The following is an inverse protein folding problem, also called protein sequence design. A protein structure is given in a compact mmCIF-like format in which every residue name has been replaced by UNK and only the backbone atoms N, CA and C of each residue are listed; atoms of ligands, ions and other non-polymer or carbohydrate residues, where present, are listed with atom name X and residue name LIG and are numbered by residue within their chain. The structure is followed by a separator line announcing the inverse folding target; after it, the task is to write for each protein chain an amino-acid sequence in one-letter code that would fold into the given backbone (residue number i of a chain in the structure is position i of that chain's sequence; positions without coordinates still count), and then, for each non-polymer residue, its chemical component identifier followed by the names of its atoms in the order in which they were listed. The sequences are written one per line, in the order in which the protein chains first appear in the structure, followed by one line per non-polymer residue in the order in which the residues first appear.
data_IF_382923107553
#
_entry.id   IF_382923107553
#
_cell.length_a   1.000
_cell.length_b   1.000
_cell.length_c   1.000
_cell.angle_alpha   90.00
_cell.angle_beta   90.00
_cell.angle_gamma   90.00
#
_symmetry.space_group_name_H-M   'P 1'
#
loop_
_entity.id
_entity.type
_entity.pdbx_description
1 polymer ?
#
# COMPACT_ATOMS: atom_id res chain seq x y z
N UNK A 1 -8.86 21.75 25.26
CA UNK A 1 -8.64 21.28 24.34
C UNK A 1 -9.40 20.82 22.99
N UNK A 2 -9.37 21.37 21.68
CA UNK A 2 -10.28 21.50 20.63
C UNK A 2 -10.09 20.13 20.04
N UNK A 3 -11.11 19.55 20.24
CA UNK A 3 -11.28 17.62 19.54
C UNK A 3 -10.88 18.58 18.16
N UNK A 4 -9.97 18.27 17.76
CA UNK A 4 -9.97 18.40 15.75
C UNK A 4 -10.70 17.25 15.01
N UNK A 5 -11.85 17.07 14.43
CA UNK A 5 -12.03 16.02 13.44
C UNK A 5 -10.83 15.13 12.97
N UNK A 6 -9.98 15.93 12.08
CA UNK A 6 -8.45 15.65 11.51
C UNK A 6 -8.08 14.24 12.68
N UNK A 7 -7.82 14.14 13.80
CA UNK A 7 -7.46 13.69 15.17
C UNK A 7 -7.77 12.36 15.08
N UNK A 8 -9.30 12.33 14.90
CA UNK A 8 -10.28 10.88 14.93
C UNK A 8 -10.02 10.45 13.54
N UNK A 9 -10.10 11.00 12.69
CA UNK A 9 -10.88 10.62 10.88
C UNK A 9 -9.63 10.72 10.29
N UNK A 10 -8.57 11.06 10.43
CA UNK A 10 -6.83 10.32 9.58
C UNK A 10 -6.05 9.59 10.15
N UNK A 11 -5.71 8.65 9.47
CA UNK A 11 -4.16 8.03 9.96
C UNK A 11 -3.14 8.65 10.59
N UNK A 12 -2.63 8.96 12.09
CA UNK A 12 -1.30 10.07 12.36
C UNK A 12 -0.08 8.95 11.22
N UNK A 13 -0.21 8.05 10.73
CA UNK A 13 0.79 7.31 10.32
C UNK A 13 1.03 8.07 8.92
N UNK A 14 1.77 8.76 8.27
CA UNK A 14 2.33 9.45 7.21
C UNK A 14 2.51 8.22 6.04
N UNK A 15 3.07 7.36 6.23
CA UNK A 15 3.82 6.39 5.28
C UNK A 15 2.57 5.21 4.96
N UNK A 16 1.37 5.01 5.83
CA UNK A 16 0.38 4.54 5.18
C UNK A 16 -0.25 4.45 4.07
N UNK A 17 -0.09 6.27 3.97
CA UNK A 17 -1.33 6.46 2.83
C UNK A 17 -0.41 6.28 1.34
N UNK A 18 0.96 6.69 1.50
CA UNK A 18 1.49 5.79 0.28
C UNK A 18 1.34 4.47 -0.01
N UNK A 19 1.13 3.40 0.62
CA UNK A 19 1.27 2.06 0.39
C UNK A 19 0.18 1.43 -0.24
N UNK A 20 -1.38 2.49 0.47
CA UNK A 20 -2.50 2.22 0.46
C UNK A 20 -2.68 3.43 -1.33
N UNK A 21 -2.78 4.06 -1.63
CA UNK A 21 -3.06 4.81 -2.91
C UNK A 21 -2.11 4.75 -3.94
N UNK A 22 -1.25 4.65 -3.34
CA UNK A 22 -0.50 3.99 -4.59
C UNK A 22 -0.46 3.12 -5.57
N UNK A 23 -0.47 1.42 -5.17
CA UNK A 23 -1.58 0.63 -5.99
C UNK A 23 -2.50 0.95 -7.03
N UNK A 24 -3.95 1.89 -5.89
CA UNK A 24 -4.66 2.09 -6.50
C UNK A 24 -4.68 2.85 -7.12
N UNK A 25 -4.23 4.12 -7.01
CA UNK A 25 -3.74 5.41 -8.11
C UNK A 25 -3.08 4.64 -10.00
N UNK A 26 -2.38 3.87 -9.51
CA UNK A 26 -1.63 3.02 -10.72
C UNK A 26 -2.80 1.95 -11.07
N UNK A 27 -3.68 1.54 -10.82
CA UNK A 27 -4.38 0.24 -11.30
C UNK A 27 -5.53 0.93 -11.86
N UNK A 28 -6.35 2.38 -11.63
CA UNK A 28 -7.08 3.31 -11.46
C UNK A 28 -6.78 3.97 -12.98
N UNK A 29 -5.60 4.20 -13.09
CA UNK A 29 -4.67 5.11 -14.34
C UNK A 29 -4.60 4.22 -15.77
N UNK A 30 -4.24 3.00 -15.15
CA UNK A 30 -3.51 1.67 -16.44
C UNK A 30 -4.67 1.10 -16.82
N UNK A 31 -5.46 0.93 -15.89
CA UNK A 31 -6.73 0.03 -16.49
C UNK A 31 -8.37 0.50 -15.61
N UNK A 32 -8.35 1.72 -16.00
CA UNK A 32 -9.79 2.21 -15.53
C UNK A 32 -11.19 1.78 -15.65
N UNK A 33 -11.90 1.65 -14.56
CA UNK A 33 -12.93 1.15 -15.49
C UNK A 33 -14.28 1.76 -13.80
N UNK A 34 -14.68 1.78 -14.17
CA UNK A 34 -15.84 2.74 -12.79
C UNK A 34 -16.56 1.38 -11.92
N UNK A 35 -16.42 0.13 -11.95
CA UNK A 35 -16.26 -0.78 -10.92
C UNK A 35 -14.82 -0.30 -10.17
N UNK A 36 -13.93 -0.72 -11.45
CA UNK A 36 -12.73 -0.89 -10.06
C UNK A 36 -12.47 0.92 -8.90
N UNK A 37 -13.02 1.80 -10.06
CA UNK A 37 -13.20 2.98 -9.07
C UNK A 37 -13.53 2.82 -7.65
N UNK A 38 -14.90 2.29 -7.65
CA UNK A 38 -16.08 1.73 -6.89
C UNK A 38 -15.05 0.55 -5.72
N UNK A 39 -14.51 -0.31 -6.10
CA UNK A 39 -13.73 -1.22 -5.39
C UNK A 39 -13.14 -0.37 -4.57
N UNK A 40 -11.44 0.51 -5.19
CA UNK A 40 -10.49 1.30 -5.07
C UNK A 40 -10.90 2.17 -3.78
N UNK A 41 -12.21 3.00 -4.13
CA UNK A 41 -12.64 3.92 -2.54
C UNK A 41 -12.87 3.07 -1.72
N UNK A 42 -14.18 1.41 -2.30
CA UNK A 42 -14.49 0.95 -0.66
C UNK A 42 -13.11 0.48 0.35
N UNK A 43 -12.24 -0.15 -0.83
CA UNK A 43 -10.53 -0.58 -0.13
C UNK A 43 -10.04 0.67 1.12
N UNK A 44 -10.29 1.81 -0.24
CA UNK A 44 -9.70 2.69 0.57
C UNK A 44 -10.44 3.78 1.83
N UNK A 45 -12.07 3.67 1.90
CA UNK A 45 -12.95 3.94 2.95
C UNK A 45 -12.61 3.06 4.39
N UNK A 46 -12.35 1.97 3.83
CA UNK A 46 -11.93 0.71 5.13
C UNK A 46 -11.09 1.10 5.48
N UNK A 47 -10.25 1.44 4.99
CA UNK A 47 -8.78 1.59 5.23
C UNK A 47 -9.11 2.85 5.99
N UNK A 48 -9.72 3.92 5.98
CA UNK A 48 -9.75 5.27 6.36
C UNK A 48 -10.30 5.19 8.08
N UNK A 49 -11.63 3.99 8.36
CA UNK A 49 -12.11 3.53 8.97
C UNK A 49 -11.71 2.22 10.39
N UNK A 50 -10.05 1.75 9.92
CA UNK A 50 -9.21 1.47 10.55
C UNK A 50 -8.98 2.31 12.18
N UNK A 51 -8.39 3.41 11.66
CA UNK A 51 -8.19 4.17 13.18
C UNK A 51 -9.51 4.97 14.27
N UNK A 52 -10.79 5.39 13.55
CA UNK A 52 -11.58 5.42 14.31
C UNK A 52 -12.30 4.09 14.85
N UNK A 53 -12.44 2.72 14.59
CA UNK A 53 -12.78 1.60 14.63
C UNK A 53 -11.68 0.85 15.83
N UNK A 54 -10.60 1.04 15.44
CA UNK A 54 -9.75 0.59 16.76
C UNK A 54 -9.85 1.50 18.27
N UNK A 55 -10.48 2.90 17.79
CA UNK A 55 -10.24 3.63 19.21
C UNK A 55 -12.03 3.48 19.88
N UNK A 56 -13.07 3.12 18.83
CA UNK A 56 -14.05 2.29 19.25
C UNK A 56 -13.77 1.05 19.98
N UNK A 57 -13.18 0.30 19.38
CA UNK A 57 -12.61 -1.28 20.03
C UNK A 57 -12.00 -0.78 21.49
N UNK A 58 -11.34 0.38 22.28
CA UNK A 58 -11.10 0.67 23.47
C UNK A 58 -12.53 0.97 24.28
N UNK A 59 -11.83 0.82 25.97
CA UNK A 59 -13.07 1.23 26.82
C UNK A 59 -12.78 2.59 26.69
N UNK A 60 -14.33 3.01 26.63
CA UNK A 60 -14.96 4.49 26.64
C UNK A 60 -14.58 5.32 27.09
N UNK A 61 -14.00 5.34 28.56
CA UNK A 61 -13.38 5.74 29.91
C UNK A 61 -12.03 6.16 29.39
N UNK A 62 -11.33 5.29 28.44
CA UNK A 62 -9.71 5.21 28.19
C UNK A 62 -9.49 6.12 26.91
N UNK A 63 -10.61 6.07 25.69
CA UNK A 63 -11.04 7.34 24.59
C UNK A 63 -11.94 8.57 24.51
N UNK A 64 -10.57 9.33 24.36
CA UNK A 64 -10.99 10.45 23.99
C UNK A 64 -12.11 10.65 22.45
N UNK A 65 -13.02 11.56 22.89
CA UNK A 65 -13.64 11.82 21.37
C UNK A 65 -14.42 10.55 20.85
N UNK A 66 -14.90 9.04 21.90
CA UNK A 66 -15.53 8.35 21.59
C UNK A 66 -16.42 7.95 20.62
N UNK A 67 -17.27 9.25 21.27
CA UNK A 67 -19.21 9.13 20.35
C UNK A 67 -18.58 9.72 18.84
N UNK A 68 -17.22 10.46 18.39
CA UNK A 68 -17.29 11.23 17.57
C UNK A 68 -16.39 10.11 16.70
N UNK A 69 -15.56 8.80 17.58
CA UNK A 69 -14.85 7.83 16.89
C UNK A 69 -16.02 6.67 16.00
N UNK A 70 -16.95 6.93 16.85
CA UNK A 70 -18.03 5.63 16.38
C UNK A 70 -19.00 6.87 15.08
N UNK A 71 -19.49 7.89 14.89
CA UNK A 71 -20.07 8.95 13.78
C UNK A 71 -18.79 8.41 12.78
N UNK A 72 -17.29 8.60 12.58
CA UNK A 72 -16.62 8.71 11.98
C UNK A 72 -16.28 7.24 11.05
N UNK A 73 -16.39 6.36 12.11
CA UNK A 73 -15.88 5.09 11.82
C UNK A 73 -17.48 4.47 10.96
N UNK A 74 -18.74 4.98 11.28
CA UNK A 74 -19.90 4.66 10.58
C UNK A 74 -19.60 4.92 9.24
N UNK A 75 -19.82 6.16 8.93
CA UNK A 75 -19.34 7.09 8.25
C UNK A 75 -18.45 6.25 6.94
N UNK A 76 -17.80 5.97 7.37
CA UNK A 76 -16.29 5.24 6.68
C UNK A 76 -17.05 3.59 6.33
N UNK A 77 -17.13 2.87 7.02
CA UNK A 77 -18.12 1.81 7.19
C UNK A 77 -19.07 1.41 5.94
N UNK A 78 -20.33 2.48 6.10
CA UNK A 78 -21.29 2.72 5.10
C UNK A 78 -20.67 2.80 4.15
N UNK A 79 -19.76 4.18 3.71
CA UNK A 79 -19.69 4.64 2.38
C UNK A 79 -18.58 3.25 1.77
N UNK A 80 -18.10 2.53 2.56
CA UNK A 80 -17.27 1.67 1.57
C UNK A 80 -18.11 0.38 1.67
N UNK A 81 -19.07 -0.39 2.26
CA UNK A 81 -20.03 -0.64 1.66
C UNK A 81 -21.10 -0.47 1.01
N UNK A 82 -21.65 0.94 0.76
CA UNK A 82 -22.22 1.30 -0.84
C UNK A 82 -21.50 1.65 -1.69
N UNK A 83 -20.06 1.60 -1.72
CA UNK A 83 -19.50 1.88 -2.77
C UNK A 83 -18.99 -0.05 -3.53
N UNK A 84 -18.95 -0.73 -2.50
CA UNK A 84 -19.18 -2.85 -2.71
C UNK A 84 -20.43 -2.78 -3.67
N UNK A 85 -21.50 -2.61 -2.58
CA UNK A 85 -23.28 -3.04 -3.37
C UNK A 85 -22.80 -2.09 -4.92
N UNK A 86 -22.45 -0.95 -4.78
CA UNK A 86 -22.47 -0.16 -5.97
C UNK A 86 -21.53 -1.02 -7.31
N UNK A 87 -20.38 -1.95 -6.89
CA UNK A 87 -19.42 -2.36 -7.52
C UNK A 87 -20.03 -3.66 -7.87
N UNK A 88 -20.51 -4.53 -6.91
CA UNK A 88 -20.95 -6.20 -6.72
C UNK A 88 -21.90 -6.39 -8.38
N UNK A 89 -22.74 -6.29 -8.81
CA UNK A 89 -23.22 -6.67 -10.09
C UNK A 89 -22.75 -6.33 -11.33
N UNK A 90 -21.22 -5.74 -11.18
CA UNK A 90 -20.48 -5.75 -12.34
C UNK A 90 -19.35 -6.20 -12.27
N UNK A 91 -19.19 -7.12 -11.33
CA UNK A 91 -17.78 -7.92 -11.32
C UNK A 91 -17.76 -9.31 -11.61
N UNK A 92 -16.72 -9.44 -12.66
CA UNK A 92 -16.36 -10.63 -12.94
C UNK A 92 -16.14 -11.58 -11.82
N UNK A 93 -16.33 -13.09 -11.89
CA UNK A 93 -15.83 -14.29 -10.98
C UNK A 93 -14.45 -13.71 -10.55
N UNK A 94 -13.32 -13.94 -11.35
CA UNK A 94 -12.25 -13.50 -10.89
C UNK A 94 -12.00 -12.16 -10.56
N UNK A 95 -12.47 -11.37 -10.62
CA UNK A 95 -12.14 -9.63 -9.93
C UNK A 95 -12.64 -9.66 -8.47
N UNK A 96 -13.85 -10.72 -8.16
CA UNK A 96 -14.90 -10.91 -6.61
C UNK A 96 -13.41 -11.99 -5.90
N UNK A 97 -13.05 -12.84 -6.55
CA UNK A 97 -12.14 -13.74 -5.71
C UNK A 97 -10.56 -12.82 -5.36
N UNK A 98 -10.04 -12.15 -6.14
CA UNK A 98 -9.18 -11.15 -6.00
C UNK A 98 -9.21 -10.02 -4.66
N UNK A 99 -10.35 -9.41 -5.45
CA UNK A 99 -10.60 -8.24 -4.18
C UNK A 99 -10.91 -8.94 -2.46
N UNK A 100 -11.65 -10.39 -2.91
CA UNK A 100 -12.20 -10.88 -1.81
C UNK A 100 -10.94 -11.46 -0.60
N UNK A 101 -9.89 -12.17 -1.58
CA UNK A 101 -9.05 -12.99 -1.19
C UNK A 101 -8.13 -11.91 -0.24
N UNK A 102 -7.99 -10.28 -0.79
CA UNK A 102 -7.24 -9.14 -0.15
C UNK A 102 -7.80 -9.00 0.53
N UNK A 103 -9.34 -8.69 0.88
CA UNK A 103 -9.86 -8.87 1.95
C UNK A 103 -9.82 -9.70 3.45
N UNK A 104 -9.91 -10.73 2.94
CA UNK A 104 -9.25 -11.77 4.00
C UNK A 104 -8.56 -11.81 4.67
N UNK A 105 -7.34 -11.74 3.98
CA UNK A 105 -6.11 -11.21 4.27
C UNK A 105 -5.65 -10.09 5.03
N UNK A 106 -6.82 -8.93 4.80
CA UNK A 106 -6.46 -7.74 5.37
C UNK A 106 -7.14 -7.74 7.00
N UNK A 107 -8.37 -8.58 7.13
CA UNK A 107 -9.26 -8.90 8.56
C UNK A 107 -8.72 -9.73 9.00
N UNK A 108 -8.07 -10.57 8.40
CA UNK A 108 -6.88 -11.60 9.25
C UNK A 108 -5.81 -10.82 9.79
N UNK A 109 -5.51 -9.53 9.10
CA UNK A 109 -3.91 -9.43 9.72
C UNK A 109 -4.53 -8.02 10.88
N UNK A 110 -5.63 -7.70 10.44
CA UNK A 110 -6.72 -6.22 11.70
C UNK A 110 -7.25 -7.16 12.75
N UNK A 111 -7.00 -8.56 12.81
CA UNK A 111 -7.75 -9.46 14.00
C UNK A 111 -6.70 -9.91 14.49
N UNK A 112 -5.43 -10.23 13.81
CA UNK A 112 -3.99 -10.26 14.76
C UNK A 112 -3.47 -9.13 15.15
N UNK A 113 -3.77 -7.60 14.70
CA UNK A 113 -2.91 -6.54 14.86
C UNK A 113 -3.38 -6.22 16.55
N UNK A 114 -4.92 -6.38 16.53
CA UNK A 114 -5.93 -5.85 17.60
C UNK A 114 -5.11 -7.11 18.91
N UNK A 115 -5.10 -8.21 18.83
CA UNK A 115 -4.40 -9.82 19.38
C UNK A 115 -3.03 -9.32 19.63
N UNK A 116 -2.13 -8.84 19.12
CA UNK A 116 -0.84 -9.10 19.44
C UNK A 116 0.04 -7.63 19.76
N UNK A 117 0.73 -7.27 20.47
CA UNK A 117 1.65 -6.03 20.93
C UNK A 117 2.77 -5.85 19.87
N UNK A 118 3.52 -6.64 19.19
CA UNK A 118 4.31 -6.55 18.45
C UNK A 118 4.34 -7.41 16.74
N UNK A 119 4.29 -6.07 16.30
CA UNK A 119 4.23 -6.41 14.46
C UNK A 119 5.84 -7.00 14.43
N UNK A 120 5.96 -8.12 14.07
CA UNK A 120 7.12 -9.00 12.94
C UNK A 120 6.83 -8.20 11.75
N UNK A 121 8.70 -7.65 11.39
CA UNK A 121 8.92 -7.24 10.11
C UNK A 121 7.94 -7.83 8.86
N UNK A 122 7.89 -9.35 9.27
CA UNK A 122 7.78 -10.30 8.58
C UNK A 122 5.70 -9.98 8.07
N UNK A 123 5.39 -9.91 9.09
CA UNK A 123 3.94 -9.72 9.18
C UNK A 123 3.26 -8.66 8.80
N UNK A 124 4.16 -7.63 8.51
CA UNK A 124 3.82 -5.84 8.01
C UNK A 124 3.71 -6.32 6.26
N UNK A 125 4.75 -7.39 6.00
CA UNK A 125 4.79 -7.60 4.34
C UNK A 125 3.09 -8.34 4.23
N UNK A 126 2.06 -8.72 5.01
CA UNK A 126 0.83 -8.81 4.49
C UNK A 126 0.02 -8.03 3.89
N UNK A 127 0.36 -6.77 4.32
CA UNK A 127 -0.63 -5.73 3.78
C UNK A 127 -0.38 -5.41 2.49
N UNK A 128 1.01 -4.93 2.09
CA UNK A 128 1.73 -5.07 0.40
C UNK A 128 0.28 -5.89 -0.14
N UNK A 129 0.91 -7.14 0.30
CA UNK A 129 -0.04 -8.14 -0.17
C UNK A 129 -1.11 -8.28 -0.84
N UNK A 130 -2.05 -7.69 0.50
CA UNK A 130 -3.57 -7.53 0.51
C UNK A 130 -4.15 -6.86 -0.46
N UNK A 131 -3.17 -5.52 -0.18
CA UNK A 131 -3.46 -4.31 -1.10
C UNK A 131 -2.98 -4.67 -2.56
N UNK A 132 -2.07 -5.43 -2.80
CA UNK A 132 -1.94 -5.14 -4.30
C UNK A 132 -2.98 -6.57 -4.78
N UNK A 133 -3.49 -7.56 -4.39
CA UNK A 133 -4.62 -8.34 -4.50
C UNK A 133 -5.80 -7.28 -5.01
N UNK A 134 -6.02 -6.55 -3.52
CA UNK A 134 -7.27 -5.85 -4.23
C UNK A 134 -7.27 -5.66 -5.58
N UNK A 135 -6.04 -4.51 -5.39
CA UNK A 135 -5.68 -3.42 -6.67
C UNK A 135 -5.78 -4.44 -8.21
N UNK A 136 -5.72 -5.77 -8.15
CA UNK A 136 -5.47 -6.53 -9.25
C UNK A 136 -6.24 -7.18 -9.59
N UNK A 137 -7.48 -7.00 -8.64
CA UNK A 137 -9.32 -6.78 -9.40
C UNK A 137 -9.65 -5.92 -10.61
N UNK A 138 -8.97 -4.84 -10.71
CA UNK A 138 -9.41 -3.57 -11.54
C UNK A 138 -8.65 -4.43 -12.84
N UNK A 139 -7.65 -4.73 -13.42
CA UNK A 139 -6.95 -5.24 -14.56
C UNK A 139 -7.72 -6.32 -15.13
N UNK A 140 -8.10 -7.33 -13.99
CA UNK A 140 -8.97 -8.10 -13.82
C UNK A 140 -10.26 -8.18 -14.43
N UNK A 141 -11.02 -6.72 -14.29
CA UNK A 141 -12.21 -6.30 -14.49
C UNK A 141 -12.41 -6.29 -15.98
N UNK A 142 -11.28 -4.96 -16.34
CA UNK A 142 -10.78 -4.92 -17.70
C UNK A 142 -10.12 -6.22 -18.91
N UNK A 143 -10.22 -7.59 -18.05
CA UNK A 143 -10.19 -8.24 -19.05
C UNK A 143 -8.63 -8.36 -19.17
N UNK A 144 -7.78 -8.21 -18.69
CA UNK A 144 -6.68 -8.72 -18.77
C UNK A 144 -6.09 -10.07 -18.58
N UNK A 145 -5.29 -10.55 -19.70
CA UNK A 145 -4.85 -12.39 -19.47
C UNK A 145 -4.15 -12.30 -18.03
N UNK A 146 -4.04 -14.14 -17.52
CA UNK A 146 -3.73 -13.88 -16.58
C UNK A 146 -2.30 -13.95 -16.44
N UNK A 147 -1.15 -14.53 -17.58
CA UNK A 147 -0.03 -14.09 -17.22
C UNK A 147 0.42 -12.27 -16.82
N UNK A 148 -0.12 -11.72 -17.61
CA UNK A 148 -0.43 -9.86 -17.13
C UNK A 148 -0.88 -9.85 -15.91
N UNK A 149 -1.56 -10.46 -15.51
CA UNK A 149 -1.88 -10.26 -14.11
C UNK A 149 -0.99 -10.49 -13.08
N UNK A 150 -0.60 -11.92 -13.43
CA UNK A 150 0.51 -12.32 -12.47
C UNK A 150 1.50 -11.54 -12.18
N UNK A 151 2.15 -11.44 -13.26
CA UNK A 151 3.22 -10.31 -13.80
C UNK A 151 2.75 -8.68 -13.08
N UNK A 152 1.83 -8.08 -12.72
CA UNK A 152 0.99 -6.71 -12.51
C UNK A 152 1.20 -7.08 -10.84
N UNK A 153 0.90 -8.01 -10.67
CA UNK A 153 0.89 -8.42 -9.54
C UNK A 153 1.75 -8.26 -8.69
N UNK A 154 3.11 -9.29 -9.15
CA UNK A 154 4.62 -8.83 -8.87
C UNK A 154 5.14 -7.38 -8.93
N UNK A 155 4.67 -6.61 -9.72
CA UNK A 155 5.12 -5.16 -10.10
C UNK A 155 4.60 -4.36 -8.96
N UNK A 156 3.19 -4.86 -8.28
CA UNK A 156 2.65 -3.70 -7.22
C UNK A 156 3.21 -4.21 -5.62
N UNK A 157 4.17 -5.38 -5.80
CA UNK A 157 4.94 -5.73 -5.01
C UNK A 157 6.31 -4.95 -4.65
N UNK A 158 6.60 -5.16 -6.24
CA UNK A 158 8.44 -4.38 -6.10
C UNK A 158 9.06 -2.90 -5.31
N UNK A 159 7.86 -2.19 -5.42
CA UNK A 159 8.16 -1.49 -4.56
C UNK A 159 7.78 -1.25 -2.77
N UNK A 160 6.26 -1.39 -2.56
CA UNK A 160 5.81 -1.42 -1.01
C UNK A 160 6.94 -2.42 -0.07
N UNK A 161 7.34 -3.68 -0.83
CA UNK A 161 8.10 -4.58 0.07
C UNK A 161 9.43 -4.09 0.63
N UNK A 162 9.97 -3.43 -0.70
CA UNK A 162 11.55 -3.34 -0.27
C UNK A 162 11.61 -2.31 0.40
N UNK A 163 10.51 -1.05 0.24
CA UNK A 163 10.32 0.40 1.27
C UNK A 163 10.41 -0.14 2.65
N UNK A 164 9.61 -1.08 3.26
CA UNK A 164 9.13 -1.53 4.15
C UNK A 164 10.57 -2.00 5.00
N UNK A 165 11.43 -2.49 4.43
CA UNK A 165 12.91 -3.19 4.93
C UNK A 165 13.37 -2.18 5.25
N UNK A 166 13.61 -1.06 4.22
CA UNK A 166 14.71 -0.05 3.84
C UNK A 166 13.73 1.42 5.12
N UNK A 167 12.91 1.14 5.11
CA UNK A 167 12.19 2.18 6.26
C UNK A 167 12.77 1.79 7.76
N UNK A 168 12.53 0.96 7.99
CA UNK A 168 12.65 0.25 9.36
C UNK A 168 14.05 0.12 9.50
N UNK A 169 14.75 -0.60 8.87
CA UNK A 169 16.08 0.04 8.87
C UNK A 169 17.35 1.21 8.83
N UNK A 170 16.25 2.46 7.87
CA UNK A 170 16.87 3.62 8.10
C UNK A 170 16.31 4.09 9.47
N UNK A 171 15.02 3.30 10.08
CA UNK A 171 14.42 4.08 11.63
C UNK A 171 15.70 3.41 12.71
N UNK A 172 16.44 2.63 12.61
CA UNK A 172 16.84 1.97 13.78
C UNK A 172 18.35 2.50 13.76
N UNK A 173 18.81 2.62 12.06
CA UNK A 173 19.71 3.71 12.23
C UNK A 173 19.99 5.02 12.12
N UNK A 174 19.29 5.77 12.13
CA UNK A 174 19.22 7.03 12.96
C UNK A 174 19.12 7.12 13.80
N UNK A 175 18.26 5.91 14.73
CA UNK A 175 18.44 5.90 16.33
C UNK A 175 19.84 5.41 17.03
N UNK A 176 20.52 4.98 15.87
CA UNK A 176 21.85 4.76 16.51
C UNK A 176 21.92 2.98 16.93
N UNK A 177 20.70 2.35 16.86
CA UNK A 177 20.33 0.81 16.75
C UNK A 177 21.04 -0.15 15.73
N UNK A 178 21.62 -1.07 16.62
CA UNK A 178 21.92 -2.38 15.99
C UNK A 178 20.90 -2.35 14.34
N UNK A 179 21.76 -2.75 13.54
CA UNK A 179 20.88 -2.77 12.22
C UNK A 179 21.57 -3.94 11.06
N UNK A 180 20.65 -4.74 10.72
CA UNK A 180 20.96 -5.40 8.85
C UNK A 180 20.63 -4.75 7.99
N UNK A 181 21.33 -4.53 6.91
CA UNK A 181 21.15 -3.75 6.00
C UNK A 181 20.74 -5.14 4.53
N UNK A 182 21.36 -6.39 5.24
CA UNK A 182 20.91 -7.62 4.32
C UNK A 182 19.52 -7.80 3.77
N UNK A 183 18.51 -7.24 4.61
CA UNK A 183 16.75 -8.10 3.79
C UNK A 183 16.40 -6.20 3.12
N UNK A 184 17.30 -5.35 3.14
CA UNK A 184 16.98 -4.07 2.20
C UNK A 184 17.80 -4.77 0.79
N UNK A 185 19.15 -5.26 0.58
CA UNK A 185 19.83 -5.40 -0.34
C UNK A 185 18.93 -6.13 -1.16
N UNK A 186 18.92 -7.58 -0.36
CA UNK A 186 18.03 -8.67 -1.03
C UNK A 186 16.44 -8.00 -1.49
N UNK A 187 16.14 -7.72 -0.81
CA UNK A 187 14.35 -7.40 -1.39
C UNK A 187 14.84 -6.47 -2.44
N UNK A 188 15.45 -5.16 -2.52
CA UNK A 188 15.61 -4.37 -3.81
C UNK A 188 16.41 -5.13 -4.94
N UNK A 189 17.23 -5.99 -4.74
CA UNK A 189 17.97 -7.17 -5.91
C UNK A 189 16.83 -7.80 -6.53
N UNK A 190 15.93 -8.36 -5.65
CA UNK A 190 14.68 -9.67 -6.07
C UNK A 190 13.78 -8.60 -7.05
N UNK A 191 13.49 -7.03 -6.50
CA UNK A 191 12.15 -6.40 -7.32
C UNK A 191 13.38 -5.72 -8.54
N UNK A 192 14.84 -5.79 -8.60
CA UNK A 192 15.39 -5.15 -9.66
C UNK A 192 15.26 -6.58 -10.49
N UNK A 193 15.87 -7.25 -10.69
CA UNK A 193 15.97 -8.31 -11.28
C UNK A 193 14.72 -8.83 -11.34
N UNK A 194 13.30 -9.05 -10.96
CA UNK A 194 11.84 -8.90 -11.61
C UNK A 194 11.85 -7.96 -12.61
N UNK A 195 11.48 -6.81 -12.68
CA UNK A 195 11.47 -5.93 -13.10
C UNK A 195 12.43 -5.93 -14.59
N UNK A 196 13.71 -6.27 -14.13
CA UNK A 196 14.45 -6.76 -15.66
C UNK A 196 13.59 -7.82 -16.45
N UNK A 197 13.60 -8.43 -15.92
CA UNK A 197 13.16 -9.89 -16.70
C UNK A 197 11.79 -10.25 -17.23
N UNK A 198 10.74 -9.10 -16.28
CA UNK A 198 9.18 -8.90 -16.29
C UNK A 198 9.08 -8.20 -17.79
N UNK A 199 10.14 -7.06 -18.00
CA UNK A 199 10.54 -5.82 -18.96
C UNK A 199 10.67 -6.70 -20.54
N UNK A 200 11.80 -7.67 -20.16
CA UNK A 200 12.21 -8.03 -21.31
C UNK A 200 11.61 -9.35 -21.73
N UNK A 201 10.63 -10.05 -21.10
CA UNK A 201 9.78 -10.67 -21.75
C UNK A 201 8.34 -9.91 -22.29
N UNK A 202 8.20 -8.83 -22.20
CA UNK A 202 7.29 -7.37 -22.47
C UNK A 202 6.02 -8.02 -21.80
N UNK A 203 6.11 -8.52 -20.62
CA UNK A 203 4.80 -8.48 -19.67
C UNK A 203 4.34 -7.57 -19.37
N UNK A 204 5.04 -6.28 -18.68
CA UNK A 204 5.63 -5.42 -18.36
C UNK A 204 6.18 -3.99 -19.05
N UNK A 205 6.02 -2.83 -18.94
CA UNK A 205 6.56 -1.81 -19.81
C UNK A 205 7.92 -1.71 -19.14
N UNK A 206 9.08 -1.15 -19.75
CA UNK A 206 10.53 -1.35 -19.31
C UNK A 206 10.37 0.23 -18.71
N UNK A 207 9.47 0.87 -18.58
CA UNK A 207 9.54 2.07 -17.58
C UNK A 207 9.87 1.33 -16.42
N UNK A 208 9.05 0.45 -16.10
CA UNK A 208 9.22 -0.32 -14.55
C UNK A 208 11.23 -0.41 -13.95
N UNK A 209 12.12 -0.73 -15.05
CA UNK A 209 13.38 -0.41 -14.60
C UNK A 209 14.04 0.88 -14.07
N UNK A 210 13.49 1.76 -14.62
CA UNK A 210 13.76 2.73 -14.60
C UNK A 210 12.92 3.63 -12.80
N UNK A 211 12.12 3.26 -12.89
CA UNK A 211 11.18 3.33 -11.68
C UNK A 211 11.74 2.42 -10.32
N UNK A 212 12.12 1.25 -10.86
CA UNK A 212 12.61 0.33 -9.17
C UNK A 212 14.31 0.56 -9.27
N UNK A 213 14.78 0.41 -9.95
CA UNK A 213 16.50 1.56 -10.19
C UNK A 213 16.60 2.55 -9.16
N UNK A 214 15.76 3.62 -9.45
CA UNK A 214 15.56 4.98 -8.74
C UNK A 214 15.75 4.43 -7.17
N UNK A 215 14.68 3.53 -7.07
CA UNK A 215 14.09 2.93 -5.59
C UNK A 215 15.34 2.51 -4.96
N UNK A 216 16.15 1.86 -5.73
CA UNK A 216 17.21 0.77 -5.34
C UNK A 216 19.03 1.84 -4.83
N UNK A 217 19.14 2.79 -5.67
CA UNK A 217 19.68 3.81 -5.37
C UNK A 217 19.70 5.00 -4.81
N UNK A 218 18.27 4.85 -4.58
CA UNK A 218 17.73 5.71 -3.16
C UNK A 218 17.68 4.97 -2.14
N UNK A 219 18.04 3.55 -1.74
CA UNK A 219 17.67 2.77 -1.35
C UNK A 219 19.37 2.64 -0.17
N UNK A 220 20.18 2.29 -1.04
CA UNK A 220 21.64 1.79 -0.82
C UNK A 220 22.50 3.57 -0.32
N UNK A 221 22.23 4.51 -0.92
CA UNK A 221 22.34 6.43 -0.74
C UNK A 221 21.78 6.11 0.53
N UNK A 222 20.80 5.72 0.65
CA UNK A 222 19.83 5.79 2.27
C UNK A 222 20.69 5.06 3.78
N UNK A 223 21.01 3.88 3.47
CA UNK A 223 21.93 3.13 4.30
C UNK A 223 23.02 3.63 4.16
N UNK A 224 24.00 4.33 3.70
CA UNK A 224 25.61 4.89 3.49
C UNK A 224 25.85 5.35 4.62
N UNK A 225 26.82 5.44 5.18
CA UNK A 225 27.69 6.27 5.85
C UNK A 225 27.09 7.94 5.49
N UNK A 226 27.08 7.81 4.15
CA UNK A 226 27.19 9.41 3.58
C UNK A 226 25.51 9.94 3.43
N UNK A 227 24.76 9.56 4.42
CA UNK A 227 23.77 9.65 4.83
C UNK A 227 23.11 10.89 5.40
N UNK A 228 22.14 11.71 5.29
CA UNK A 228 21.88 12.98 6.25
C UNK A 228 20.83 12.14 7.14
N UNK A 229 21.17 12.18 8.65
CA UNK A 229 19.99 12.47 9.47
C UNK A 229 18.93 12.56 9.34
N UNK A 230 17.34 11.67 9.05
CA UNK A 230 16.12 12.23 8.68
C UNK A 230 15.30 12.15 9.92
N UNK A 231 14.27 12.60 10.38
CA UNK A 231 12.96 12.45 11.48
C UNK A 231 12.16 11.58 10.65
N UNK A 232 11.09 11.04 11.47
CA UNK A 232 10.38 10.06 10.61
C UNK A 232 9.28 10.90 9.38
N UNK A 233 8.50 12.33 10.18
CA UNK A 233 7.66 12.97 9.24
C UNK A 233 8.73 13.28 7.67
N UNK A 234 9.83 13.76 7.71
CA UNK A 234 10.98 13.53 6.35
C UNK A 234 11.15 12.40 5.73
N UNK A 235 11.20 11.55 6.55
CA UNK A 235 11.21 10.07 6.06
C UNK A 235 9.95 9.83 5.21
N UNK A 236 8.67 10.29 5.71
CA UNK A 236 7.67 9.49 5.35
C UNK A 236 7.04 10.39 4.00
N UNK A 237 7.41 11.89 4.54
CA UNK A 237 7.17 13.06 3.02
C UNK A 237 8.01 12.40 1.85
N UNK A 238 9.16 11.78 2.07
CA UNK A 238 10.06 11.70 0.65
C UNK A 238 9.94 10.34 0.13
N UNK A 239 9.52 9.32 1.16
CA UNK A 239 8.98 8.03 0.79
C UNK A 239 7.91 8.17 -0.02
N UNK A 240 6.54 8.90 -0.08
CA UNK A 240 5.32 9.63 -0.28
C UNK A 240 5.63 9.97 -1.75
N UNK A 241 6.95 11.03 -2.01
CA UNK A 241 7.27 11.34 -3.26
C UNK A 241 7.55 10.57 -4.16
N UNK A 242 8.59 9.49 -3.77
CA UNK A 242 9.17 8.75 -4.31
C UNK A 242 8.02 7.64 -4.94
N UNK A 243 6.64 7.36 -4.01
CA UNK A 243 5.38 6.73 -4.02
C UNK A 243 4.92 7.44 -5.39
N UNK A 244 4.70 8.75 -5.78
CA UNK A 244 3.61 9.48 -6.90
C UNK A 244 4.82 9.63 -7.97
N UNK A 245 6.59 9.49 -7.31
CA UNK A 245 7.45 9.27 -8.93
C UNK A 245 7.15 7.77 -9.26
N UNK A 246 7.66 6.58 -8.57
CA UNK A 246 7.16 5.18 -8.94
C UNK A 246 6.17 5.13 -9.64
N UNK A 247 4.60 5.90 -9.10
CA UNK A 247 3.53 5.64 -9.82
C UNK A 247 3.65 6.14 -11.42
N UNK A 248 3.75 7.41 -11.45
CA UNK A 248 3.84 8.20 -12.88
C UNK A 248 5.01 7.59 -13.72
N UNK A 249 5.98 7.00 -13.26
CA UNK A 249 7.15 6.12 -14.72
C UNK A 249 6.38 5.09 -14.65
N UNK A 250 5.54 4.10 -14.12
CA UNK A 250 5.20 3.24 -14.30
C UNK A 250 4.47 2.94 -15.11
N UNK A 251 2.97 3.94 -14.93
CA UNK A 251 1.97 4.37 -15.48
C UNK A 251 2.40 5.16 -16.80
N UNK A 252 3.15 6.20 -16.99
CA UNK A 252 3.82 6.96 -18.37
C UNK A 252 4.32 5.54 -19.35
N UNK A 253 4.92 4.19 -18.68
CA UNK A 253 5.02 3.09 -19.24
C UNK A 253 4.17 2.35 -20.20
N UNK A 254 2.61 2.15 -19.34
CA UNK A 254 1.93 1.56 -19.73
C UNK A 254 0.88 2.46 -20.82
N UNK A 255 0.90 3.65 -20.56
CA UNK A 255 0.30 4.55 -21.53
C UNK A 255 1.09 5.01 -22.83
N UNK A 256 2.50 5.30 -22.89
CA UNK A 256 2.92 5.02 -23.90
C UNK A 256 3.87 4.63 -24.85
N UNK A 257 3.57 3.12 -24.06
CA UNK A 257 4.02 1.82 -24.03
C UNK A 257 5.63 1.61 -24.29
N UNK A 258 5.97 2.33 -23.48
CA UNK A 258 7.65 1.79 -23.38
C UNK A 258 8.30 0.95 -22.24
#
# INVERSE_FOLDING_TARGET
MKSSIKAVALPKEHGAWGYVLEPFVLVLVVAFSLPGLYLMMAAFLFFLAHRPTSLVARPRNQTQNYLLSIGVSLVYIVGGLLMLVLAFPLLSVKSMLLFGSGTVIMVGYLVFDIYKKKRSLIAEQVVPVALSLMALSVPALAGWPDNRLIAFFFLLLTRPVPTTFYIHTRLKLDKGVEYSANMVYFSHSIALAYAVVAAFNEWIPKSLILAVSILTIRAVRGISPFRKRQNVKQLGIMEFGYGILFVLITAAGYILKI
#
